data_IF_528315940049
#
_entry.id   IF_528315940049
#
_cell.length_a   1.000
_cell.length_b   1.000
_cell.length_c   1.000
_cell.angle_alpha   90.00
_cell.angle_beta   90.00
_cell.angle_gamma   90.00
#
_symmetry.space_group_name_H-M   'P 1'
#
loop_
_entity.id
_entity.type
_entity.pdbx_description
1 polymer ?
#
# COMPACT_ATOMS: atom_id res chain seq x y z
N UNK A 1 19.68 4.32 -20.07
CA UNK A 1 18.53 3.87 -19.63
C UNK A 1 17.86 4.89 -20.03
N UNK A 2 16.04 4.53 -20.36
CA UNK A 2 15.38 5.11 -20.52
C UNK A 2 14.31 5.03 -19.00
N UNK A 3 14.46 6.44 -18.52
CA UNK A 3 13.60 6.51 -17.12
C UNK A 3 12.25 5.87 -16.92
N UNK A 4 11.48 5.69 -17.97
CA UNK A 4 9.98 5.12 -18.27
C UNK A 4 9.75 3.53 -18.30
N UNK A 5 11.36 2.64 -18.54
CA UNK A 5 11.39 1.97 -18.58
C UNK A 5 11.26 1.17 -17.29
N UNK A 6 11.90 1.94 -16.09
CA UNK A 6 11.44 1.45 -14.48
C UNK A 6 10.42 1.41 -14.27
N UNK A 7 9.39 2.73 -14.59
CA UNK A 7 8.49 3.02 -14.81
C UNK A 7 7.16 1.46 -14.92
N UNK A 8 7.60 1.24 -16.26
CA UNK A 8 6.96 0.05 -16.94
C UNK A 8 7.14 -1.06 -15.85
N UNK A 9 8.70 -1.13 -15.06
CA UNK A 9 8.75 -2.50 -14.32
C UNK A 9 8.26 -2.38 -13.33
N UNK A 10 8.20 -1.31 -12.78
CA UNK A 10 7.48 -0.91 -11.78
C UNK A 10 5.86 -1.00 -11.28
N UNK A 11 5.16 -0.83 -12.92
CA UNK A 11 3.97 -1.10 -12.91
C UNK A 11 3.62 -2.60 -12.62
N UNK A 12 4.76 -3.06 -14.10
CA UNK A 12 4.37 -4.66 -13.64
C UNK A 12 4.62 -5.39 -12.91
N UNK A 13 5.77 -5.25 -12.12
CA UNK A 13 5.95 -5.80 -10.72
C UNK A 13 4.47 -5.79 -9.88
N UNK A 14 4.30 -4.52 -9.49
CA UNK A 14 3.18 -3.51 -8.42
C UNK A 14 1.77 -4.17 -9.01
N UNK A 15 1.41 -4.44 -10.24
CA UNK A 15 0.08 -5.51 -10.45
C UNK A 15 0.14 -6.38 -10.15
N UNK A 16 0.99 -7.37 -9.92
CA UNK A 16 1.22 -8.69 -9.87
C UNK A 16 1.45 -9.40 -8.30
N UNK A 17 2.04 -8.19 -7.43
CA UNK A 17 2.17 -8.38 -6.16
C UNK A 17 0.54 -7.49 -5.29
N UNK A 18 -0.45 -6.90 -6.27
CA UNK A 18 -1.61 -6.08 -5.94
C UNK A 18 -2.30 -7.76 -6.11
N UNK A 19 -2.40 -8.65 -7.17
CA UNK A 19 -3.19 -10.00 -6.86
C UNK A 19 -3.64 -10.27 -5.39
N UNK A 20 -3.00 -10.32 -4.37
CA UNK A 20 -2.79 -10.37 -2.90
C UNK A 20 -4.23 -10.17 -2.80
N UNK A 21 -5.11 -8.87 -3.24
CA UNK A 21 -6.52 -8.51 -2.74
C UNK A 21 -7.34 -9.06 -3.58
N UNK A 22 -6.66 -10.09 -4.57
CA UNK A 22 -7.63 -11.28 -4.87
C UNK A 22 -7.97 -12.43 -4.28
N UNK A 23 -7.55 -12.30 -3.24
CA UNK A 23 -6.94 -13.82 -1.80
C UNK A 23 -8.98 -14.42 -1.92
N UNK A 24 -9.65 -13.48 -1.48
CA UNK A 24 -11.17 -14.21 -1.41
C UNK A 24 -11.35 -14.65 -2.34
N UNK A 25 -11.41 -14.92 -3.32
CA UNK A 25 -11.57 -15.93 -4.85
C UNK A 25 -11.36 -16.98 -4.62
N UNK A 26 -10.34 -17.61 -3.54
CA UNK A 26 -9.92 -18.96 -3.17
C UNK A 26 -10.23 -19.60 -2.18
N UNK A 27 -11.64 -18.62 -0.96
CA UNK A 27 -12.04 -19.10 0.11
C UNK A 27 -12.23 -19.98 0.05
N UNK A 28 -13.82 -20.07 -0.88
CA UNK A 28 -14.50 -21.20 -1.27
C UNK A 28 -14.53 -22.45 -1.98
N UNK A 29 -13.51 -22.24 -2.99
CA UNK A 29 -12.99 -23.02 -3.11
C UNK A 29 -12.28 -24.06 -2.34
N UNK A 30 -11.44 -23.42 -1.48
CA UNK A 30 -10.47 -24.08 -0.60
C UNK A 30 -11.61 -24.73 0.59
N UNK A 31 -12.06 -24.10 1.17
CA UNK A 31 -13.58 -24.65 1.61
C UNK A 31 -14.09 -26.03 1.11
N UNK A 32 -14.76 -26.10 -0.15
CA UNK A 32 -15.38 -27.08 -0.84
C UNK A 32 -14.24 -28.16 -0.82
N UNK A 33 -12.89 -27.81 -1.29
CA UNK A 33 -12.55 -29.15 -1.46
C UNK A 33 -11.66 -29.82 -0.35
N UNK A 34 -11.57 -28.87 0.66
CA UNK A 34 -10.61 -29.60 2.06
C UNK A 34 -11.90 -29.45 3.22
N UNK A 35 -12.89 -28.71 3.08
CA UNK A 35 -13.97 -28.89 4.57
C UNK A 35 -12.95 -27.92 5.55
N UNK A 36 -12.29 -27.16 5.49
CA UNK A 36 -11.56 -25.86 5.91
C UNK A 36 -12.40 -24.78 6.70
N UNK A 37 -12.83 -24.61 7.91
CA UNK A 37 -13.34 -23.15 7.94
C UNK A 37 -13.27 -22.38 7.86
N UNK A 38 -14.40 -21.47 7.23
CA UNK A 38 -13.85 -20.42 6.26
C UNK A 38 -12.78 -19.07 7.23
N UNK A 39 -13.28 -19.07 8.61
CA UNK A 39 -12.24 -17.80 9.41
C UNK A 39 -10.89 -18.57 9.46
N UNK A 40 -10.67 -19.72 9.47
CA UNK A 40 -9.09 -20.63 9.22
C UNK A 40 -8.66 -20.32 7.87
N UNK A 41 -9.40 -19.74 7.04
CA UNK A 41 -9.06 -19.79 5.89
C UNK A 41 -8.50 -18.25 5.18
N UNK A 42 -9.19 -17.34 6.05
CA UNK A 42 -9.06 -16.17 6.13
C UNK A 42 -7.99 -15.35 6.41
N UNK A 43 -7.29 -16.32 7.20
CA UNK A 43 -6.14 -15.84 8.28
C UNK A 43 -5.26 -16.06 7.40
N UNK A 44 -5.09 -16.92 6.60
CA UNK A 44 -3.81 -16.83 5.42
C UNK A 44 -3.95 -15.40 4.96
N UNK A 45 -4.38 -14.73 4.56
CA UNK A 45 -5.08 -13.47 3.89
C UNK A 45 -4.37 -12.36 5.08
N UNK A 46 -4.42 -12.67 6.04
CA UNK A 46 -3.96 -11.51 7.46
C UNK A 46 -2.83 -11.95 7.90
N UNK A 47 -2.16 -12.77 7.84
CA UNK A 47 -0.55 -13.86 7.75
C UNK A 47 0.54 -12.96 6.91
N UNK A 48 -0.42 -12.97 5.65
CA UNK A 48 0.25 -12.79 4.40
C UNK A 48 0.14 -11.22 4.33
N UNK A 49 -0.53 -10.60 5.05
CA UNK A 49 -0.40 -8.75 5.06
C UNK A 49 0.28 -8.47 6.12
N UNK A 50 0.28 -9.42 7.39
CA UNK A 50 0.69 -9.06 8.90
C UNK A 50 2.58 -9.00 7.96
N UNK A 51 3.20 -10.40 7.50
CA UNK A 51 4.43 -10.51 7.22
C UNK A 51 4.72 -10.10 5.80
N UNK A 52 3.76 -9.21 5.17
CA UNK A 52 4.59 -8.00 3.70
C UNK A 52 4.46 -6.99 4.95
N UNK A 53 3.90 -6.39 5.45
CA UNK A 53 4.18 -5.36 6.16
C UNK A 53 5.59 -5.34 6.94
N UNK A 54 5.50 -6.06 7.80
CA UNK A 54 6.93 -6.37 8.42
C UNK A 54 8.38 -6.71 8.29
N UNK A 55 8.24 -7.30 6.78
CA UNK A 55 9.29 -7.35 5.68
C UNK A 55 10.13 -6.23 5.30
N UNK A 56 8.72 -5.29 5.04
CA UNK A 56 9.03 -3.68 4.48
C UNK A 56 10.38 -3.63 5.33
N UNK A 57 10.56 -3.46 6.53
CA UNK A 57 11.29 -2.67 7.65
C UNK A 57 13.10 -3.03 6.76
N UNK A 58 12.93 -4.65 6.63
CA UNK A 58 14.32 -5.10 6.50
C UNK A 58 14.85 -4.98 4.80
N UNK A 59 13.64 -5.76 4.16
CA UNK A 59 13.40 -5.11 2.25
C UNK A 59 14.06 -3.64 2.25
N UNK A 60 13.58 -2.83 2.87
CA UNK A 60 13.93 -1.34 2.87
C UNK A 60 15.28 -1.52 2.79
N UNK A 61 15.95 -1.85 3.74
CA UNK A 61 17.30 -1.64 4.07
C UNK A 61 18.29 -2.11 3.28
N UNK A 62 18.04 -3.65 2.78
CA UNK A 62 18.69 -4.49 1.97
C UNK A 62 18.45 -3.63 0.70
N UNK A 63 17.35 -3.04 0.34
CA UNK A 63 17.38 -2.34 -1.45
C UNK A 63 18.31 -1.15 -1.10
N UNK A 64 18.67 -0.58 -0.51
CA UNK A 64 19.49 0.65 -0.28
C UNK A 64 20.72 0.21 -0.32
N UNK A 65 21.37 -1.09 0.18
CA UNK A 65 22.43 -1.02 0.17
C UNK A 65 22.82 -2.44 -1.44
N UNK A 66 22.06 -2.89 -1.55
CA UNK A 66 22.39 -4.22 -2.87
C UNK A 66 21.91 -3.30 -4.12
N UNK A 67 20.38 -2.62 -4.06
CA UNK A 67 19.99 -2.14 -5.22
C UNK A 67 18.54 -3.22 -5.50
N UNK A 68 17.51 -2.11 -6.11
CA UNK A 68 16.15 -2.55 -5.66
C UNK A 68 15.90 -3.49 -6.70
N UNK A 69 16.69 -3.83 -7.74
CA UNK A 69 16.86 -5.16 -8.72
C UNK A 69 16.77 -6.28 -8.11
N UNK A 70 17.53 -6.19 -7.31
CA UNK A 70 18.52 -7.89 -6.70
C UNK A 70 17.30 -8.39 -6.04
N UNK A 71 16.75 -7.51 -4.74
CA UNK A 71 15.91 -7.40 -3.89
C UNK A 71 13.98 -7.78 -3.95
N UNK A 72 13.94 -7.24 -5.13
CA UNK A 72 12.72 -6.96 -6.28
C UNK A 72 13.30 -9.23 -6.79
N UNK A 73 14.12 -9.08 -7.21
CA UNK A 73 14.17 -10.57 -7.64
C UNK A 73 13.90 -11.52 -6.70
N UNK A 74 14.60 -11.42 -5.99
CA UNK A 74 14.50 -12.69 -4.62
C UNK A 74 13.57 -12.02 -4.04
N UNK A 75 12.44 -11.26 -3.91
CA UNK A 75 11.33 -11.31 -3.67
C UNK A 75 10.52 -12.01 -4.37
N UNK A 76 10.37 -11.76 -6.00
CA UNK A 76 9.52 -12.31 -6.77
C UNK A 76 10.16 -13.88 -6.73
N UNK A 77 10.83 -14.42 -6.55
CA UNK A 77 11.36 -15.83 -6.54
C UNK A 77 10.55 -16.12 -5.05
N UNK A 78 10.81 -15.50 -3.97
CA UNK A 78 9.89 -16.27 -2.70
C UNK A 78 8.39 -16.13 -3.02
N UNK A 79 7.82 -14.79 -3.90
CA UNK A 79 6.63 -15.29 -3.74
C UNK A 79 6.14 -15.56 -4.62
N UNK A 80 6.66 -16.48 -6.07
CA UNK A 80 6.33 -17.64 -7.12
C UNK A 80 6.70 -18.61 -6.40
N UNK A 81 7.62 -19.46 -5.35
CA UNK A 81 7.83 -20.17 -5.04
C UNK A 81 6.67 -20.48 -3.91
N UNK A 82 6.53 -19.67 -3.37
CA UNK A 82 5.26 -19.62 -2.20
C UNK A 82 4.16 -19.97 -2.42
N UNK A 83 3.96 -19.32 -3.66
CA UNK A 83 2.74 -19.65 -4.42
C UNK A 83 2.05 -20.93 -5.29
N UNK A 84 3.37 -21.21 -5.60
CA UNK A 84 3.61 -22.70 -6.43
C UNK A 84 3.75 -23.33 -5.69
N UNK A 85 4.06 -23.64 -4.06
CA UNK A 85 3.98 -24.52 -3.05
C UNK A 85 3.01 -24.60 -2.27
N UNK A 86 2.07 -23.93 -2.09
CA UNK A 86 0.16 -23.64 -2.07
C UNK A 86 -0.32 -24.42 -2.79
N UNK A 87 0.21 -25.09 -3.68
CA UNK A 87 -0.64 -26.05 -4.90
C UNK A 87 -0.59 -27.34 -4.40
N UNK A 88 0.40 -27.48 -3.27
CA UNK A 88 0.62 -28.96 -2.54
C UNK A 88 0.31 -28.90 -1.12
N UNK A 89 -0.10 -27.51 -0.45
CA UNK A 89 -1.13 -27.85 0.87
C UNK A 89 -2.10 -28.49 0.93
N UNK A 90 -1.65 -29.15 1.89
CA UNK A 90 -3.55 -30.62 2.73
C UNK A 90 -3.63 -30.16 3.92
N UNK A 91 -2.71 -28.61 4.41
CA UNK A 91 -3.16 -28.68 5.63
C UNK A 91 -3.17 -27.21 5.52
N UNK A 92 -4.07 -26.45 6.82
CA UNK A 92 -3.73 -24.97 6.77
C UNK A 92 -2.74 -24.30 7.42
N UNK A 93 -2.23 -25.50 8.08
CA UNK A 93 -0.65 -24.59 8.12
C UNK A 93 0.75 -24.71 7.24
N UNK A 94 0.20 -25.44 6.40
CA UNK A 94 1.16 -25.32 5.55
C UNK A 94 0.35 -24.49 3.97
N UNK A 95 -0.31 -24.45 4.17
CA UNK A 95 -1.00 -22.79 3.31
C UNK A 95 -0.38 -21.55 4.36
N UNK A 96 -0.60 -21.85 5.43
CA UNK A 96 -0.40 -20.35 6.12
C UNK A 96 1.33 -20.66 5.39
N UNK A 97 1.73 -21.21 5.92
CA UNK A 97 3.50 -21.16 5.78
C UNK A 97 4.01 -20.71 4.07
N UNK A 98 2.88 -21.37 3.10
CA UNK A 98 3.57 -21.48 1.90
C UNK A 98 2.83 -19.78 1.53
N UNK A 99 1.85 -19.69 1.28
CA UNK A 99 1.60 -18.34 0.71
C UNK A 99 1.25 -17.21 1.98
N UNK A 100 1.58 -17.69 3.07
CA UNK A 100 1.19 -16.70 4.29
C UNK A 100 2.29 -15.98 4.10
N UNK A 101 3.45 -17.02 4.61
CA UNK A 101 4.43 -16.74 5.51
C UNK A 101 5.84 -16.15 4.19
N UNK A 102 6.04 -17.12 3.37
CA UNK A 102 6.89 -17.59 2.11
C UNK A 102 6.43 -16.25 1.23
N UNK A 103 5.12 -16.47 0.66
CA UNK A 103 4.62 -15.35 -0.14
C UNK A 103 4.45 -14.09 0.47
N UNK A 104 4.29 -13.92 1.61
CA UNK A 104 4.00 -12.56 1.98
C UNK A 104 5.93 -11.95 2.40
N UNK A 105 6.87 -12.60 2.64
CA UNK A 105 7.94 -12.13 2.35
C UNK A 105 8.18 -12.08 1.32
N UNK A 106 7.84 -12.40 0.01
CA UNK A 106 8.14 -11.83 -1.42
C UNK A 106 7.34 -10.68 -1.30
N UNK A 107 6.30 -10.73 -1.51
CA UNK A 107 5.62 -9.39 -1.54
C UNK A 107 6.07 -8.14 -0.71
N UNK A 108 6.68 -7.72 0.49
CA UNK A 108 7.42 -7.55 1.56
C UNK A 108 9.13 -7.17 0.79
N UNK A 109 9.67 -8.11 0.50
CA UNK A 109 10.93 -7.98 -0.49
C UNK A 109 10.48 -7.13 -1.40
N UNK A 110 9.32 -7.25 -1.94
CA UNK A 110 9.60 -6.63 -3.51
C UNK A 110 8.73 -5.12 -3.52
N UNK A 111 7.65 -4.90 -3.16
CA UNK A 111 6.99 -3.76 -2.60
C UNK A 111 7.88 -2.76 -2.73
N UNK A 112 8.53 -2.34 -2.02
CA UNK A 112 9.73 -0.98 -1.72
C UNK A 112 10.54 -0.56 -2.78
N UNK A 113 10.85 -1.39 -3.37
CA UNK A 113 11.28 -1.48 -4.85
C UNK A 113 11.03 -0.59 -6.02
N UNK A 114 10.19 -1.38 -6.26
CA UNK A 114 9.58 -0.24 -7.43
C UNK A 114 9.25 1.75 -7.01
N UNK A 115 8.73 1.55 -5.77
CA UNK A 115 8.57 3.07 -5.17
C UNK A 115 9.89 3.22 -4.85
N UNK A 116 10.94 3.46 -4.46
CA UNK A 116 11.81 3.58 -4.53
C UNK A 116 12.74 3.93 -5.16
N UNK A 117 13.11 2.83 -6.48
CA UNK A 117 13.60 3.27 -8.08
C UNK A 117 12.64 4.54 -8.59
N UNK A 118 11.37 4.79 -8.65
CA UNK A 118 10.84 5.13 -9.19
C UNK A 118 11.00 7.00 -8.60
N UNK A 119 11.02 6.66 -7.59
CA UNK A 119 11.07 8.15 -7.10
C UNK A 119 12.41 8.73 -7.06
N UNK A 120 13.83 7.98 -7.10
CA UNK A 120 15.26 8.33 -7.15
C UNK A 120 14.93 9.06 -8.97
N UNK A 121 14.25 8.35 -10.14
CA UNK A 121 14.71 8.70 -11.08
C UNK A 121 13.51 9.95 -11.99
N UNK A 122 12.73 10.12 -10.67
CA UNK A 122 11.59 11.93 -11.27
C UNK A 122 11.39 12.29 -9.78
N UNK A 123 12.62 13.14 -9.74
CA UNK A 123 12.87 13.89 -8.54
C UNK A 123 11.94 14.97 -8.40
N UNK A 124 11.32 15.28 -9.88
CA UNK A 124 10.71 16.75 -10.32
C UNK A 124 8.90 16.00 -10.54
N UNK A 125 9.04 14.92 -10.15
CA UNK A 125 7.20 14.78 -10.20
C UNK A 125 7.10 13.05 -9.25
N UNK A 126 7.88 12.79 -8.27
CA UNK A 126 7.77 12.17 -7.17
C UNK A 126 6.04 11.78 -6.93
N UNK A 127 5.48 12.46 -6.66
CA UNK A 127 4.00 12.14 -6.36
C UNK A 127 3.33 11.61 -7.47
N UNK A 128 3.50 12.08 -8.52
CA UNK A 128 2.87 11.51 -10.05
C UNK A 128 3.27 10.08 -10.45
N UNK A 129 4.70 10.10 -10.36
CA UNK A 129 5.45 8.86 -10.62
C UNK A 129 5.09 7.25 -9.55
N UNK A 130 4.74 8.35 -8.13
CA UNK A 130 4.64 7.39 -6.99
C UNK A 130 3.08 6.71 -6.95
N UNK A 131 2.51 7.65 -7.74
CA UNK A 131 0.66 7.42 -7.66
C UNK A 131 0.79 6.15 -9.12
N UNK A 132 1.67 6.16 -10.36
CA UNK A 132 1.54 5.54 -11.12
C UNK A 132 2.01 4.18 -10.59
N UNK A 133 2.98 4.06 -9.93
CA UNK A 133 3.68 2.91 -9.51
C UNK A 133 2.92 2.40 -8.24
N UNK A 134 2.14 2.87 -7.21
CA UNK A 134 1.54 2.21 -6.19
C UNK A 134 -0.07 1.95 -6.89
N UNK A 135 -0.54 2.57 -8.09
CA UNK A 135 -1.60 2.13 -9.25
C UNK A 135 -1.97 0.99 -9.24
N UNK A 136 -0.65 0.45 -9.95
CA UNK A 136 -0.45 -0.84 -10.34
C UNK A 136 -1.04 -1.73 -9.33
N UNK A 137 -0.57 -2.00 -8.16
CA UNK A 137 -0.83 -2.76 -6.97
C UNK A 137 -2.58 -2.31 -6.39
N UNK A 138 -3.11 -1.31 -6.50
CA UNK A 138 -4.67 -1.50 -6.41
C UNK A 138 -5.07 -2.06 -7.58
N UNK A 139 -4.68 -1.91 -9.17
CA UNK A 139 -5.68 -2.77 -9.65
C UNK A 139 -5.00 -4.17 -9.92
N UNK A 140 -4.11 -4.50 -9.20
CA UNK A 140 -4.09 -5.77 -9.94
C UNK A 140 -5.35 -6.97 -8.74
N UNK A 141 -5.58 -6.74 -8.08
CA UNK A 141 -7.15 -7.72 -7.59
C UNK A 141 -8.02 -7.54 -9.03
N UNK A 142 -8.23 -6.67 -9.49
CA UNK A 142 -9.15 -6.32 -10.68
C UNK A 142 -8.82 -7.11 -11.87
N UNK A 143 -6.81 -6.74 -12.15
CA UNK A 143 -6.42 -7.41 -12.79
C UNK A 143 -6.89 -9.33 -13.06
N UNK A 144 -6.55 -9.66 -11.75
CA UNK A 144 -6.38 -10.89 -11.63
C UNK A 144 -7.59 -11.91 -11.07
N UNK A 145 -8.72 -11.10 -10.98
CA UNK A 145 -9.91 -11.79 -11.06
C UNK A 145 -10.51 -12.72 -11.96
N UNK A 146 -10.01 -11.65 -13.17
CA UNK A 146 -10.83 -12.96 -14.48
C UNK A 146 -9.67 -14.13 -14.71
N UNK A 147 -8.73 -13.89 -14.34
CA UNK A 147 -7.20 -14.93 -14.38
C UNK A 147 -7.47 -16.09 -13.56
N UNK A 148 -7.79 -15.52 -12.29
CA UNK A 148 -7.84 -16.58 -11.18
C UNK A 148 -9.63 -17.27 -11.27
N UNK A 149 -10.31 -16.78 -11.43
CA UNK A 149 -11.42 -17.65 -11.84
C UNK A 149 -11.79 -18.50 -13.00
N UNK A 150 -11.02 -18.07 -13.80
CA UNK A 150 -10.61 -18.83 -14.85
C UNK A 150 -9.74 -20.28 -14.83
N UNK A 151 -8.62 -20.11 -14.31
CA UNK A 151 -7.76 -20.86 -13.65
C UNK A 151 -8.74 -21.96 -12.28
N UNK A 152 -9.30 -21.71 -11.20
CA UNK A 152 -10.30 -22.41 -10.32
C UNK A 152 -10.61 -22.93 -11.32
N UNK A 153 -11.85 -22.56 -11.97
CA UNK A 153 -12.80 -23.37 -13.01
C UNK A 153 -12.40 -24.12 -13.86
N UNK A 154 -10.93 -24.10 -14.60
CA UNK A 154 -10.19 -25.10 -15.69
C UNK A 154 -9.89 -25.70 -14.74
N UNK A 155 -8.87 -25.60 -13.83
CA UNK A 155 -7.90 -26.76 -13.19
C UNK A 155 -7.45 -27.19 -11.39
N UNK A 156 -9.36 -26.23 -11.51
CA UNK A 156 -9.18 -26.42 -9.67
C UNK A 156 -8.42 -25.79 -9.08
N UNK A 157 -8.58 -25.41 -7.67
CA UNK A 157 -8.11 -24.47 -6.53
C UNK A 157 -6.30 -24.71 -6.21
N UNK A 158 -6.39 -25.67 -5.86
CA UNK A 158 -5.30 -26.59 -6.25
C UNK A 158 -3.50 -26.22 -7.51
N UNK A 159 -4.12 -26.65 -8.48
CA UNK A 159 -3.50 -26.18 -9.58
C UNK A 159 -3.40 -24.54 -9.93
N UNK A 160 -4.80 -23.83 -9.74
CA UNK A 160 -4.38 -22.64 -9.79
C UNK A 160 -3.57 -21.84 -9.20
N UNK A 161 -2.83 -22.30 -7.85
CA UNK A 161 -1.60 -21.66 -7.35
C UNK A 161 -0.67 -21.83 -7.93
N UNK A 162 -0.28 -23.24 -8.46
CA UNK A 162 0.87 -23.80 -9.22
C UNK A 162 1.12 -22.48 -10.65
N UNK A 163 -0.01 -22.38 -11.18
CA UNK A 163 0.14 -21.33 -12.90
C UNK A 163 0.35 -20.12 -12.03
N UNK A 164 -0.54 -19.77 -11.45
CA UNK A 164 -0.14 -18.00 -10.55
C UNK A 164 0.91 -17.89 -9.59
N UNK A 165 1.54 -19.21 -9.21
CA UNK A 165 3.35 -19.11 -9.00
C UNK A 165 4.22 -18.94 -9.96
N UNK A 166 3.81 -19.56 -11.15
CA UNK A 166 5.20 -19.49 -12.19
C UNK A 166 4.22 -17.93 -13.04
N UNK A 167 3.15 -17.98 -13.07
CA UNK A 167 2.96 -16.06 -13.51
C UNK A 167 3.68 -14.89 -13.02
N UNK A 168 3.47 -15.33 -11.43
CA UNK A 168 4.16 -13.88 -10.70
C UNK A 168 5.61 -13.96 -10.68
N UNK A 169 6.64 -15.47 -10.56
CA UNK A 169 7.59 -15.63 -10.54
C UNK A 169 8.13 -15.10 -12.25
N UNK A 170 7.04 -15.41 -12.97
CA UNK A 170 8.30 -14.87 -14.31
C UNK A 170 7.92 -13.42 -14.45
N UNK A 171 6.85 -12.53 -14.31
CA UNK A 171 6.59 -11.05 -14.36
C UNK A 171 7.49 -10.38 -13.48
N UNK A 172 6.88 -10.76 -12.25
CA UNK A 172 7.58 -10.13 -11.33
C UNK A 172 8.94 -10.15 -11.04
N UNK A 173 9.96 -11.51 -12.08
CA UNK A 173 11.26 -11.22 -11.85
C UNK A 173 11.95 -10.69 -13.19
N UNK A 174 11.20 -10.60 -14.34
CA UNK A 174 11.02 -10.15 -15.67
C UNK A 174 11.02 -8.47 -15.22
N UNK A 175 9.83 -7.89 -15.05
CA UNK A 175 9.87 -6.29 -14.37
C UNK A 175 10.88 -5.94 -13.36
N UNK A 176 11.29 -6.84 -12.34
CA UNK A 176 12.58 -6.26 -11.63
C UNK A 176 13.55 -6.17 -11.93
N UNK A 177 14.06 -6.92 -13.48
CA UNK A 177 15.13 -6.44 -14.37
C UNK A 177 15.89 -5.19 -14.40
N UNK A 178 14.40 -4.31 -14.81
CA UNK A 178 13.83 -2.89 -15.00
C UNK A 178 14.24 -2.24 -14.06
N UNK A 179 14.35 -2.38 -12.86
CA UNK A 179 14.13 -1.67 -11.75
C UNK A 179 15.95 -1.35 -11.07
N UNK A 180 16.30 -0.54 -11.31
CA UNK A 180 17.74 0.72 -11.30
C UNK A 180 17.92 1.73 -11.27
N UNK A 181 18.62 1.97 -10.03
CA UNK A 181 19.26 3.09 -9.68
C UNK A 181 19.48 3.85 -10.41
N UNK A 182 18.97 5.53 -10.76
CA UNK A 182 19.77 6.38 -11.83
C UNK A 182 21.52 6.03 -11.16
N UNK A 183 22.11 6.24 -12.45
CA UNK A 183 23.75 6.41 -12.44
C UNK A 183 24.28 7.83 -11.76
N UNK A 184 24.97 7.93 -11.08
CA UNK A 184 25.33 9.18 -10.30
C UNK A 184 25.66 10.27 -11.24
N UNK A 185 25.76 10.16 -12.56
CA UNK A 185 26.46 10.78 -13.77
C UNK A 185 25.21 11.50 -14.14
N UNK A 186 23.99 10.72 -14.19
CA UNK A 186 22.72 11.69 -14.96
C UNK A 186 22.06 12.87 -14.45
N UNK A 187 22.60 13.97 -15.26
CA UNK A 187 21.61 14.92 -14.69
C UNK A 187 20.33 14.90 -14.81
N UNK A 188 19.50 15.16 -13.99
CA UNK A 188 18.01 14.70 -13.56
C UNK A 188 17.70 15.56 -13.08
N UNK A 189 16.41 16.55 -13.77
CA UNK A 189 15.56 17.82 -13.28
C UNK A 189 15.48 17.63 -11.90
N UNK A 190 15.98 19.31 -11.72
CA UNK A 190 16.09 19.58 -10.13
C UNK A 190 14.53 19.80 -9.61
N UNK A 191 14.33 19.29 -8.32
CA UNK A 191 13.25 19.52 -7.65
C UNK A 191 13.32 20.79 -7.02
N UNK A 192 12.66 21.50 -7.25
CA UNK A 192 12.39 22.94 -6.42
C UNK A 192 11.98 22.39 -4.78
N UNK A 193 11.77 21.41 -3.85
CA UNK A 193 11.12 20.89 -2.94
C UNK A 193 12.10 19.76 -2.48
N UNK A 194 13.60 19.90 -3.08
CA UNK A 194 14.58 18.80 -2.69
C UNK A 194 15.21 18.99 -1.21
N UNK A 195 15.51 18.37 -0.74
CA UNK A 195 16.00 18.35 0.84
C UNK A 195 17.26 18.72 0.11
N UNK A 196 18.12 19.81 0.80
CA UNK A 196 19.49 20.48 0.80
C UNK A 196 20.46 19.30 0.34
N UNK A 197 21.33 19.30 -0.19
CA UNK A 197 22.57 18.55 -0.63
C UNK A 197 23.16 17.88 0.89
N UNK A 198 22.63 18.23 2.13
CA UNK A 198 23.24 17.43 2.89
C UNK A 198 22.67 16.51 4.20
N UNK A 199 21.01 16.77 3.50
CA UNK A 199 20.26 16.44 4.90
C UNK A 199 19.48 15.03 4.44
N UNK A 200 20.59 13.78 4.16
CA UNK A 200 19.96 12.59 4.05
C UNK A 200 19.70 11.53 5.54
N UNK A 201 19.21 11.18 5.70
CA UNK A 201 18.51 10.63 7.21
C UNK A 201 18.84 9.30 6.85
N UNK A 202 19.14 8.65 7.87
CA UNK A 202 19.05 7.27 7.96
C UNK A 202 17.98 7.23 9.14
N UNK A 203 17.61 5.64 8.70
CA UNK A 203 16.27 5.39 9.44
C UNK A 203 16.44 5.64 11.04
N UNK A 204 17.62 5.60 11.70
CA UNK A 204 17.66 6.01 13.16
C UNK A 204 17.59 7.58 13.43
N UNK A 205 18.14 8.25 12.35
CA UNK A 205 17.92 9.35 13.00
C UNK A 205 16.85 10.39 12.41
N UNK A 206 16.14 9.64 11.58
CA UNK A 206 14.40 9.77 11.19
C UNK A 206 13.62 9.20 12.46
N UNK A 207 13.32 8.32 12.80
CA UNK A 207 12.75 7.69 14.01
C UNK A 207 13.30 8.73 15.09
N UNK A 208 14.30 9.58 15.57
CA UNK A 208 14.71 10.57 16.52
C UNK A 208 14.06 12.10 16.35
N UNK A 209 13.18 12.01 15.32
CA UNK A 209 12.70 13.11 14.89
C UNK A 209 11.18 13.56 15.62
N UNK A 210 10.75 14.14 15.72
CA UNK A 210 8.84 14.43 16.10
C UNK A 210 8.44 14.45 14.86
N UNK A 211 8.66 14.96 13.43
CA UNK A 211 8.26 14.77 12.29
C UNK A 211 8.09 13.49 11.86
N UNK A 212 9.10 12.65 12.24
CA UNK A 212 8.24 11.04 11.75
C UNK A 212 7.10 10.58 12.16
N UNK A 213 6.86 10.96 13.70
CA UNK A 213 5.43 10.23 14.66
C UNK A 213 4.51 11.13 13.87
N UNK A 214 4.50 12.21 13.70
CA UNK A 214 3.36 13.19 13.28
C UNK A 214 3.17 12.68 11.47
N UNK A 215 3.92 12.20 10.94
CA UNK A 215 3.63 12.19 9.30
C UNK A 215 3.24 10.26 9.53
N UNK A 216 3.61 9.64 10.54
CA UNK A 216 3.31 8.25 10.77
C UNK A 216 1.99 7.97 11.17
N UNK A 217 1.52 8.85 12.23
CA UNK A 217 0.37 9.01 12.86
C UNK A 217 -0.97 9.72 11.93
N UNK A 218 -0.35 10.68 11.20
CA UNK A 218 -1.23 10.67 9.76
C UNK A 218 -1.38 9.75 8.85
N UNK A 219 -0.43 9.06 8.41
CA UNK A 219 -0.54 7.85 7.52
C UNK A 219 -1.87 6.93 8.10
N UNK A 220 -1.22 6.58 9.57
CA UNK A 220 -2.11 5.59 10.20
C UNK A 220 -3.58 6.42 10.31
N UNK A 221 -4.06 7.29 10.57
CA UNK A 221 -5.12 8.01 10.47
C UNK A 221 -6.08 7.72 8.94
N UNK A 222 -5.54 8.16 8.16
CA UNK A 222 -5.65 8.06 6.68
C UNK A 222 -5.88 6.58 6.22
N UNK A 223 -5.15 5.61 7.05
CA UNK A 223 -5.28 4.02 6.55
C UNK A 223 -6.30 4.01 6.87
N UNK A 224 -6.61 3.94 7.96
CA UNK A 224 -7.70 3.17 9.05
C UNK A 224 -8.81 3.37 8.31
N UNK A 225 -9.02 5.46 8.22
CA UNK A 225 -10.42 5.57 7.63
C UNK A 225 -10.93 4.96 6.50
N UNK A 226 -9.68 4.70 5.57
CA UNK A 226 -9.69 4.04 4.11
C UNK A 226 -9.92 2.39 3.75
N UNK A 227 -9.17 2.00 4.91
CA UNK A 227 -9.42 0.58 5.15
C UNK A 227 -10.84 -0.13 5.71
N UNK A 228 -11.30 0.92 6.62
CA UNK A 228 -12.06 0.50 7.45
C UNK A 228 -13.67 1.04 6.39
N UNK A 229 -13.76 1.34 5.45
CA UNK A 229 -15.08 1.34 4.51
C UNK A 229 -14.42 0.37 3.02
N UNK A 230 -13.40 0.08 3.30
CA UNK A 230 -12.96 -0.59 2.24
C UNK A 230 -13.14 -2.51 2.30
N UNK A 231 -12.61 -2.68 3.58
CA UNK A 231 -13.05 -3.52 4.42
C UNK A 231 -14.74 -4.07 4.54
N UNK A 232 -15.60 -3.51 4.91
CA UNK A 232 -16.77 -3.54 4.93
C UNK A 232 -17.69 -2.81 4.41
N UNK A 233 -17.31 -2.60 3.09
CA UNK A 233 -17.90 -2.22 2.18
C UNK A 233 -19.54 -2.18 1.96
N UNK A 234 -19.49 -3.57 1.63
CA UNK A 234 -21.26 -4.51 1.37
C UNK A 234 -21.68 -4.00 2.49
N UNK A 235 -21.18 -4.44 3.85
CA UNK A 235 -22.05 -4.70 5.08
C UNK A 235 -22.26 -3.29 5.18
N UNK A 236 -21.77 -2.24 5.02
CA UNK A 236 -22.32 -1.02 5.02
C UNK A 236 -23.48 -0.40 4.11
N UNK A 237 -23.18 -0.91 2.84
CA UNK A 237 -24.34 -1.01 1.87
C UNK A 237 -25.33 -1.41 2.10
N UNK A 238 -25.48 -2.76 2.70
CA UNK A 238 -26.39 -3.49 3.48
C UNK A 238 -27.19 -2.85 4.19
N UNK A 239 -26.30 -2.62 5.43
CA UNK A 239 -26.90 -2.56 7.27
C UNK A 239 -27.08 -0.84 7.17
N UNK A 240 -26.55 0.07 6.35
CA UNK A 240 -26.62 0.89 6.57
C UNK A 240 -27.32 1.93 5.27
N UNK A 241 -27.25 1.79 4.09
CA UNK A 241 -27.80 1.97 3.10
C UNK A 241 -29.29 0.97 2.15
N UNK A 242 -29.16 0.23 3.17
CA UNK A 242 -30.35 -0.76 2.92
C UNK A 242 -30.44 -1.80 1.44
N UNK A 243 -29.22 -1.38 0.93
CA UNK A 243 -29.33 -1.84 -0.49
C UNK A 243 -29.43 -3.68 -0.52
N UNK A 244 -29.88 -4.16 -1.75
CA UNK A 244 -29.50 -5.40 -1.93
C UNK A 244 -27.71 -6.04 -2.22
N UNK A 245 -27.60 -7.17 -2.01
CA UNK A 245 -26.22 -7.80 -1.77
C UNK A 245 -25.20 -7.12 -3.37
N UNK A 246 -26.29 -7.36 -4.40
CA UNK A 246 -25.94 -6.94 -5.67
C UNK A 246 -25.26 -5.90 -5.78
N UNK A 247 -26.49 -4.42 -5.24
CA UNK A 247 -25.78 -3.43 -5.34
C UNK A 247 -25.24 -3.37 -4.44
N UNK A 248 -24.84 -3.45 -3.09
CA UNK A 248 -23.54 -3.27 -2.09
C UNK A 248 -22.58 -3.86 -2.41
N UNK A 249 -22.16 -5.02 -3.58
CA UNK A 249 -21.45 -5.73 -4.15
C UNK A 249 -20.80 -4.78 -5.40
N UNK A 250 -21.58 -3.99 -6.00
CA UNK A 250 -20.73 -2.72 -7.05
C UNK A 250 -20.03 -2.32 -6.17
N UNK A 251 -19.73 -1.60 -5.12
CA UNK A 251 -19.13 -0.44 -4.33
C UNK A 251 -17.79 -1.46 -4.76
N UNK A 252 -17.35 -2.52 -4.61
CA UNK A 252 -16.17 -3.35 -4.22
C UNK A 252 -15.19 -2.76 -5.75
N UNK A 253 -15.84 -3.10 -6.79
CA UNK A 253 -14.98 -2.45 -7.96
C UNK A 253 -15.19 -0.89 -7.95
N UNK A 254 -16.17 -0.28 -8.09
CA UNK A 254 -15.69 0.99 -8.02
C UNK A 254 -14.95 1.57 -7.21
N UNK A 255 -15.05 1.55 -5.67
CA UNK A 255 -13.88 1.67 -5.05
C UNK A 255 -12.41 1.29 -5.35
N UNK A 256 -12.00 0.30 -5.89
CA UNK A 256 -10.77 -0.27 -6.67
C UNK A 256 -10.31 0.77 -7.77
N UNK A 257 -11.40 0.89 -8.84
CA UNK A 257 -11.23 2.22 -9.59
C UNK A 257 -10.82 3.58 -9.50
N UNK A 258 -11.56 4.23 -7.90
CA UNK A 258 -11.68 5.17 -7.71
C UNK A 258 -10.15 5.43 -6.68
N UNK A 259 -10.06 4.38 -6.05
CA UNK A 259 -8.14 4.07 -5.30
C UNK A 259 -7.41 3.91 -6.17
N UNK A 260 -7.27 3.89 -7.55
CA UNK A 260 -6.29 3.28 -8.94
C UNK A 260 -6.51 4.70 -9.32
N UNK A 261 -7.25 6.15 -9.45
CA UNK A 261 -7.57 7.11 -10.45
C UNK A 261 -6.75 7.85 -9.19
N UNK A 262 -7.41 7.78 -7.85
CA UNK A 262 -7.03 8.57 -6.59
C UNK A 262 -5.68 8.98 -6.60
N UNK A 263 -4.78 7.41 -6.40
CA UNK A 263 -3.24 7.91 -6.49
C UNK A 263 -2.48 8.47 -7.75
N UNK A 264 -3.03 8.21 -8.82
CA UNK A 264 -2.34 9.09 -10.12
C UNK A 264 -2.99 10.34 -10.32
N UNK A 265 -4.07 11.03 -9.68
CA UNK A 265 -4.33 12.16 -9.47
C UNK A 265 -3.97 13.14 -8.51
N UNK A 266 -4.26 12.12 -6.96
CA UNK A 266 -3.86 13.10 -5.99
C UNK A 266 -2.33 13.01 -5.59
N UNK A 267 -1.57 12.15 -6.24
CA UNK A 267 -0.03 12.30 -6.91
C UNK A 267 0.35 13.77 -7.40
N UNK A 268 -0.65 13.54 -8.53
CA UNK A 268 -0.31 14.89 -9.36
C UNK A 268 -0.11 15.99 -9.00
N UNK A 269 -1.37 16.41 -8.12
CA UNK A 269 -1.68 17.30 -7.71
C UNK A 269 -0.91 17.51 -6.03
N UNK A 270 -0.35 17.10 -5.94
CA UNK A 270 0.37 17.31 -4.87
C UNK A 270 1.96 17.51 -5.24
N UNK A 271 2.62 17.41 -6.50
CA UNK A 271 3.48 17.97 -7.39
C UNK A 271 3.27 19.32 -7.41
N UNK A 272 2.11 19.88 -7.62
CA UNK A 272 1.67 21.22 -8.31
C UNK A 272 1.37 21.89 -7.07
N UNK A 273 0.29 21.30 -6.00
CA UNK A 273 -0.08 22.08 -4.65
C UNK A 273 0.82 22.40 -3.48
N UNK A 274 1.97 21.29 -3.38
CA UNK A 274 2.70 21.08 -2.58
C UNK A 274 1.85 19.81 -1.73
N UNK A 275 2.65 19.01 -0.92
CA UNK A 275 2.44 17.65 -0.01
C UNK A 275 1.42 17.91 1.02
N UNK A 276 1.82 19.12 1.80
CA UNK A 276 1.19 19.36 2.67
C UNK A 276 0.01 20.05 2.70
N UNK A 277 -0.55 20.71 1.83
CA UNK A 277 -2.09 21.21 1.09
C UNK A 277 -2.70 20.40 0.73
N UNK A 278 -2.36 19.42 -0.12
CA UNK A 278 -3.26 18.00 -0.88
C UNK A 278 -3.02 17.20 -0.01
N UNK A 279 -2.68 16.94 1.77
CA UNK A 279 -2.70 15.93 2.46
C UNK A 279 -3.82 16.55 3.24
N UNK A 280 -3.78 18.06 4.05
CA UNK A 280 -5.05 19.02 4.61
C UNK A 280 -6.40 18.45 3.51
N UNK A 281 -6.10 18.63 2.47
CA UNK A 281 -7.26 18.75 1.84
C UNK A 281 -8.12 17.50 1.55
N UNK A 282 -7.53 16.37 1.28
CA UNK A 282 -7.63 15.10 2.11
C UNK A 282 -8.30 14.46 2.65
N UNK A 283 -7.39 15.05 3.68
CA UNK A 283 -8.49 14.64 5.02
C UNK A 283 -9.18 15.58 5.33
N UNK A 284 -9.97 16.15 5.00
CA UNK A 284 -11.05 17.49 5.17
C UNK A 284 -11.62 16.74 4.38
N UNK A 285 -11.56 16.42 3.04
CA UNK A 285 -12.76 15.97 1.75
C UNK A 285 -12.46 14.44 2.64
N UNK A 286 -12.08 13.66 3.70
CA UNK A 286 -12.03 12.27 4.18
C UNK A 286 -13.35 12.23 5.45
N UNK A 287 -12.90 13.48 6.00
CA UNK A 287 -13.46 13.83 7.26
C UNK A 287 -15.19 13.92 6.92
N UNK A 288 -15.45 14.97 6.14
CA UNK A 288 -16.58 15.49 5.66
C UNK A 288 -17.73 14.29 5.13
N UNK A 289 -16.85 13.55 4.43
CA UNK A 289 -17.58 11.93 3.98
C UNK A 289 -17.84 10.91 4.86
N UNK A 290 -16.82 11.00 5.76
CA UNK A 290 -17.23 9.48 7.13
C UNK A 290 -18.20 10.81 7.89
N UNK A 291 -18.65 12.05 7.99
CA UNK A 291 -19.21 12.69 8.96
C UNK A 291 -20.65 12.27 8.37
N UNK A 292 -20.86 12.61 7.07
CA UNK A 292 -22.12 12.35 6.38
C UNK A 292 -22.01 10.40 6.66
N UNK A 293 -21.39 9.93 5.83
CA UNK A 293 -21.78 8.44 6.09
C UNK A 293 -22.01 8.02 7.63
N UNK A 294 -21.66 8.83 8.80
CA UNK A 294 -22.23 8.66 9.99
C UNK A 294 -23.44 9.25 10.33
N UNK A 295 -24.26 9.81 9.32
CA UNK A 295 -25.76 10.00 9.41
C UNK A 295 -27.16 8.96 9.69
N UNK A 296 -26.23 7.61 8.62
CA UNK A 296 -26.91 6.31 8.66
C UNK A 296 -27.94 6.78 7.38
N UNK A 297 -27.66 8.19 6.98
CA UNK A 297 -28.95 8.58 5.39
C UNK A 297 -28.21 8.04 4.36
N UNK A 298 -28.50 7.10 3.74
CA UNK A 298 -27.67 6.97 2.74
C UNK A 298 -28.70 6.29 1.54
N UNK A 299 -29.08 6.37 0.22
CA UNK A 299 -29.61 5.75 -1.03
C UNK A 299 -28.56 5.19 -2.13
N UNK A 300 -28.61 4.49 -2.87
CA UNK A 300 -27.65 3.55 -3.67
C UNK A 300 -26.75 4.91 -4.28
N UNK A 301 -27.23 5.97 -4.82
CA UNK A 301 -26.16 6.66 -5.95
C UNK A 301 -25.70 7.40 -4.54
N UNK A 302 -25.69 7.83 -3.51
CA UNK A 302 -25.34 8.18 -2.40
C UNK A 302 -23.90 7.67 -1.45
N UNK A 303 -24.46 6.49 -1.56
CA UNK A 303 -24.06 5.16 -1.34
C UNK A 303 -22.16 5.16 -2.13
N UNK A 304 -22.69 4.79 -3.57
CA UNK A 304 -21.80 4.79 -4.56
C UNK A 304 -20.31 5.84 -4.50
N UNK A 305 -21.12 6.96 -4.27
CA UNK A 305 -20.63 8.32 -4.20
C UNK A 305 -19.69 8.48 -2.97
N UNK A 306 -20.01 8.34 -1.74
CA UNK A 306 -19.40 8.49 -0.70
C UNK A 306 -17.93 7.15 -0.51
N UNK A 307 -18.26 6.51 -0.69
CA UNK A 307 -17.70 4.77 -1.09
C UNK A 307 -16.42 5.20 -2.17
N UNK A 308 -16.97 5.88 -3.04
CA UNK A 308 -16.01 6.14 -4.06
C UNK A 308 -14.71 7.06 -3.72
N UNK A 309 -15.17 8.07 -2.96
CA UNK A 309 -14.48 9.37 -2.37
C UNK A 309 -13.49 8.87 -1.69
N UNK A 310 -14.06 8.25 -0.79
CA UNK A 310 -13.27 7.67 0.53
C UNK A 310 -11.81 6.41 -0.13
N UNK A 311 -12.10 5.68 -1.16
CA UNK A 311 -11.40 5.19 -2.13
C UNK A 311 -10.19 6.32 -2.74
N UNK A 312 -11.19 7.13 -3.47
CA UNK A 312 -9.99 8.11 -4.10
C UNK A 312 -9.27 8.84 -3.32
N UNK A 313 -9.52 9.09 -1.90
CA UNK A 313 -8.95 9.54 -0.67
C UNK A 313 -7.65 9.08 -0.63
N UNK A 314 -7.71 7.78 -0.43
CA UNK A 314 -7.13 6.57 0.40
C UNK A 314 -6.45 6.28 -0.62
N UNK A 315 -6.35 5.68 -1.83
CA UNK A 315 -5.26 5.85 -2.93
C UNK A 315 -3.96 6.95 -2.64
N UNK A 316 -5.00 8.54 -2.54
CA UNK A 316 -4.18 9.92 -2.82
C UNK A 316 -3.13 9.48 -1.09
N UNK A 317 -3.29 8.88 -0.10
CA UNK A 317 -2.82 8.76 1.22
C UNK A 317 -1.24 7.60 0.85
N UNK A 318 -1.69 6.82 -0.20
CA UNK A 318 -0.92 5.60 -0.23
C UNK A 318 0.14 6.24 -1.36
N UNK A 319 -0.39 7.12 -2.42
CA UNK A 319 0.57 8.04 -2.96
C UNK A 319 1.86 8.99 -2.57
N UNK A 320 1.30 9.66 -1.63
CA UNK A 320 1.27 11.07 -0.81
C UNK A 320 2.70 10.71 0.01
N UNK A 321 2.47 9.63 0.60
CA UNK A 321 3.30 9.49 1.81
C UNK A 321 5.11 9.03 1.51
N UNK A 322 4.78 8.31 0.57
CA UNK A 322 6.60 7.72 -0.05
C UNK A 322 7.19 9.06 -1.03
N UNK A 323 6.47 10.11 -1.25
CA UNK A 323 6.74 11.12 -1.72
C UNK A 323 7.28 11.70 -0.93
N UNK A 324 6.66 12.43 0.66
CA UNK A 324 6.62 12.84 1.44
C UNK A 324 7.73 12.40 2.04
N UNK A 325 7.80 11.14 2.71
CA UNK A 325 9.12 10.79 2.97
C UNK A 325 10.78 11.14 2.25
N UNK A 326 10.40 11.15 1.09
CA UNK A 326 11.59 11.31 0.28
C UNK A 326 11.88 12.71 0.15
N UNK A 327 10.54 13.68 0.48
CA UNK A 327 10.63 15.47 0.11
C UNK A 327 11.31 16.07 1.97
N UNK A 328 11.09 14.71 2.65
CA UNK A 328 11.61 15.17 4.55
C UNK A 328 12.84 14.79 4.86
N UNK A 329 13.23 13.47 4.19
CA UNK A 329 13.98 12.45 4.86
C UNK A 329 15.69 12.38 3.73
N UNK A 330 14.87 12.79 2.11
CA UNK A 330 15.83 12.48 1.43
C UNK A 330 16.11 10.95 0.91
N UNK A 331 16.71 11.01 -0.35
CA UNK A 331 16.13 9.51 -0.87
C UNK A 331 17.20 8.55 -1.09
N UNK A 332 18.46 9.15 -0.21
CA UNK A 332 19.59 7.98 -0.03
C UNK A 332 19.09 6.81 0.52
N UNK A 333 18.58 6.68 1.64
CA UNK A 333 18.29 5.82 2.53
C UNK A 333 16.23 5.62 2.50
N UNK A 334 15.91 5.98 1.19
CA UNK A 334 14.59 5.81 0.58
C UNK A 334 14.12 4.55 1.30
N UNK A 335 14.48 3.16 1.00
CA UNK A 335 13.68 2.05 1.39
C UNK A 335 13.63 1.87 2.62
N UNK A 336 14.97 2.44 3.45
CA UNK A 336 15.08 1.76 5.28
C UNK A 336 13.74 2.77 5.53
N UNK A 337 13.91 4.22 5.35
CA UNK A 337 12.98 5.24 5.59
C UNK A 337 11.36 4.81 5.28
N UNK A 338 11.05 4.27 4.27
CA UNK A 338 10.22 4.27 3.97
C UNK A 338 9.55 2.68 4.46
N UNK A 339 10.34 2.06 4.74
CA UNK A 339 9.69 0.63 5.37
C UNK A 339 9.15 0.71 6.71
N UNK A 340 9.66 1.83 7.47
CA UNK A 340 9.58 2.13 8.73
C UNK A 340 7.65 3.20 8.82
N UNK A 341 8.08 3.71 7.47
CA UNK A 341 6.90 4.47 7.62
C UNK A 341 5.59 4.32 7.25
N UNK A 342 6.05 2.62 6.29
CA UNK A 342 4.93 2.45 6.06
C UNK A 342 3.78 1.23 7.00
N UNK A 343 4.68 1.05 8.50
CA UNK A 343 4.50 0.34 9.11
C UNK A 343 3.06 0.74 9.69
N UNK A 344 2.54 1.69 9.50
CA UNK A 344 1.60 2.78 9.91
C UNK A 344 0.49 2.04 9.16
N UNK A 345 0.58 1.67 7.45
CA UNK A 345 -0.77 1.00 7.13
C UNK A 345 -0.70 -0.19 7.65
N UNK A 346 0.21 -1.19 7.68
CA UNK A 346 0.41 -2.58 7.96
C UNK A 346 -0.21 -2.34 9.37
N UNK A 347 -0.19 -1.01 10.45
CA UNK A 347 -1.23 -1.38 11.59
C UNK A 347 -2.63 -1.17 11.14
N UNK A 348 -2.54 0.13 10.24
CA UNK A 348 -4.28 0.12 9.99
C UNK A 348 -4.96 -0.86 9.62
N UNK A 349 -4.32 -1.88 9.10
CA UNK A 349 -5.14 -3.24 8.41
C UNK A 349 -5.80 -3.27 9.47
N UNK A 350 -5.44 -3.61 10.46
CA UNK A 350 -5.94 -4.35 11.98
C UNK A 350 -6.89 -3.62 12.43
N UNK A 351 -6.71 -2.08 12.82
CA UNK A 351 -7.05 -0.82 14.07
C UNK A 351 -8.14 -0.55 13.18
N UNK A 352 -8.56 -0.49 11.58
CA UNK A 352 -9.76 -0.53 10.96
C UNK A 352 -11.30 -1.52 11.50
N UNK A 353 -10.84 -2.91 11.06
CA UNK A 353 -11.70 -3.90 11.54
C UNK A 353 -12.33 -3.96 12.65
N UNK A 354 -11.30 -3.57 13.65
CA UNK A 354 -11.52 -3.75 15.27
C UNK A 354 -12.11 -2.51 15.83
N UNK A 355 -12.42 -1.40 15.33
CA UNK A 355 -12.92 -0.18 15.57
C UNK A 355 -14.44 -0.32 14.93
N UNK A 356 -14.63 -1.29 14.10
CA UNK A 356 -16.05 -1.92 13.41
C UNK A 356 -16.63 -2.78 14.07
N UNK A 357 -15.33 -3.70 14.55
CA UNK A 357 -15.96 -4.96 15.78
C UNK A 357 -16.82 -4.28 16.70
N UNK A 358 -15.89 -3.13 17.78
CA UNK A 358 -15.91 -2.62 19.05
C UNK A 358 -17.39 -1.60 19.07
N UNK A 359 -17.41 -1.10 17.75
CA UNK A 359 -18.62 0.33 17.27
C UNK A 359 -19.28 0.11 16.37
N UNK A 360 -20.85 0.84 16.50
CA UNK A 360 -21.55 0.58 15.39
C UNK A 360 -21.01 1.65 14.31
N UNK A 361 -21.21 1.04 13.07
CA UNK A 361 -20.53 1.76 11.85
C UNK A 361 -20.74 3.62 11.90
N UNK A 362 -21.97 3.98 12.25
CA UNK A 362 -22.12 5.25 12.37
C UNK A 362 -21.16 6.14 13.57
N UNK A 363 -20.60 5.42 14.27
CA UNK A 363 -20.11 5.86 15.94
C UNK A 363 -18.63 5.58 14.81
N UNK A 364 -18.14 4.57 14.37
CA UNK A 364 -17.15 4.30 13.74
C UNK A 364 -16.66 5.01 12.60
N UNK A 365 -17.24 6.00 12.15
CA UNK A 365 -17.30 6.85 10.63
C UNK A 365 -17.13 8.04 11.43
N UNK A 366 -17.89 8.64 12.90
CA UNK A 366 -17.05 9.57 13.54
C UNK A 366 -15.76 9.92 14.21
N UNK A 367 -15.37 8.60 14.74
CA UNK A 367 -14.20 8.21 15.15
C UNK A 367 -13.18 8.30 13.86
N UNK A 368 -13.63 8.00 12.91
CA UNK A 368 -12.48 8.11 11.22
C UNK A 368 -12.04 9.74 11.62
N UNK A 369 -13.32 10.30 11.30
CA UNK A 369 -13.82 12.02 10.69
C UNK A 369 -12.78 12.29 12.13
N UNK A 370 -12.40 12.39 13.51
CA UNK A 370 -12.12 12.63 14.52
C UNK A 370 -10.54 12.56 14.21
N UNK A 371 -10.02 11.41 13.74
CA UNK A 371 -9.01 11.50 13.39
C UNK A 371 -8.26 11.79 11.91
N UNK A 372 -9.30 11.79 11.30
CA UNK A 372 -9.22 12.92 10.07
C UNK A 372 -8.74 14.17 10.10
N UNK A 373 -9.66 15.12 11.26
CA UNK A 373 -9.17 16.33 12.17
C UNK A 373 -8.08 16.27 12.94
N UNK A 374 -7.43 15.67 13.32
CA UNK A 374 -6.61 15.46 14.09
C UNK A 374 -5.18 15.29 13.14
N UNK A 375 -5.19 14.60 12.20
CA UNK A 375 -3.85 14.89 11.06
C UNK A 375 -4.31 16.49 10.48
N UNK A 376 -5.07 16.66 10.54
CA UNK A 376 -4.73 17.92 9.51
C UNK A 376 -4.26 19.40 10.49
N UNK A 377 -4.53 19.10 12.13
CA UNK A 377 -3.59 19.91 12.93
C UNK A 377 -2.66 19.42 12.95
N UNK A 378 -1.66 18.08 12.82
CA UNK A 378 -0.35 17.37 12.44
C UNK A 378 0.17 18.10 11.89
N UNK A 379 -0.69 18.11 10.26
CA UNK A 379 -0.34 18.66 8.93
C UNK A 379 0.17 19.96 9.17
N UNK A 380 -0.02 21.27 10.13
CA UNK A 380 0.57 22.51 10.37
C UNK A 380 1.36 22.37 11.13
N UNK A 381 1.73 21.03 11.99
CA UNK A 381 2.80 21.26 12.83
C UNK A 381 3.82 20.62 12.44
N UNK A 382 3.03 19.99 11.24
CA UNK A 382 5.19 19.48 10.77
C UNK A 382 5.81 20.50 9.59
N UNK A 383 7.09 20.58 10.13
CA UNK A 383 8.15 21.02 9.61
C UNK A 383 8.80 20.08 8.70
N UNK A 384 10.08 20.56 7.74
CA UNK A 384 11.11 19.92 7.38
C UNK A 384 11.67 19.39 8.20
N UNK A 385 12.41 18.52 8.79
CA UNK A 385 13.61 18.29 10.07
C UNK A 385 15.17 19.01 8.93
N UNK A 386 15.84 19.46 9.71
CA UNK A 386 16.87 19.56 9.52
C UNK A 386 18.30 19.22 10.29
N UNK A 387 19.23 18.53 9.82
CA UNK A 387 20.46 17.87 10.30
C UNK A 387 21.14 19.11 10.74
N UNK A 388 21.35 18.61 11.99
CA UNK A 388 21.63 20.00 12.75
C UNK A 388 23.68 19.50 12.89
N UNK A 389 24.46 20.18 12.30
CA UNK A 389 25.59 19.94 12.63
C UNK A 389 26.44 19.47 13.49
N UNK A 390 25.70 19.68 15.18
CA UNK A 390 26.49 20.33 15.98
C UNK A 390 26.30 18.45 16.75
N UNK A 391 25.76 17.50 16.34
CA UNK A 391 25.31 16.14 16.51
C UNK A 391 26.65 15.14 15.73
N UNK A 392 27.42 15.24 14.90
CA UNK A 392 28.17 14.77 14.41
C UNK A 392 29.21 14.52 14.81
N UNK A 393 29.94 15.79 16.02
CA UNK A 393 31.24 16.10 17.09
C UNK A 393 31.38 15.29 17.78
N UNK A 394 29.98 14.90 18.42
CA UNK A 394 30.19 14.20 19.85
C UNK A 394 30.38 12.67 19.36
N UNK A 395 30.39 12.23 18.40
CA UNK A 395 30.80 10.62 18.06
C UNK A 395 32.08 10.38 17.27
N UNK A 396 32.67 11.10 16.72
CA UNK A 396 33.82 11.01 16.58
C UNK A 396 34.77 11.01 17.91
N UNK A 397 34.76 11.31 18.91
CA UNK A 397 35.83 11.51 19.77
C UNK A 397 35.19 10.44 21.36
N UNK A 398 34.60 9.49 21.14
CA UNK A 398 34.47 8.36 21.73
C UNK A 398 34.94 6.84 21.15
#
# INVERSE_FOLDING_TARGET
MNRWLVVLGAVLVQINLGAVYAWSLFNQPLIDKFGWAREDVVVTFSITIAVFAFVTIFAGKLQDQIGPRWVATIGGLLLGIGVMLSSQATSLSQLYLFYGVIGGIGIGMTYVCPLTACIKWFPDKRGFISGIAVAGFGLGGLVYKPVIGYLIELTGVSSSFLYMGIIYLVLVVAGAQLLKNPPKDVNLPANPSAVKKGNQFTAKQMLSTYQFYLLWFMFLFGSVSGLMVISFAVDIGVDLANLSLEQAGNAVMVIALFNATGRIVLGKLSDRFGRKNTLVAIYALTALIMIYMSTGVMNYPLFLIAVSLIGFCFGGFLALFPSVTADYYGTKNMGSNYGFMYQAYGLSAFVGPLIVKALPFTQAFLLASLFCVIAIGMAKMVIRPEITPTRLKERSVA
#
